data_IF_798473259752
#
_entry.id   IF_798473259752
#
_cell.length_a   1.000
_cell.length_b   1.000
_cell.length_c   1.000
_cell.angle_alpha   90.00
_cell.angle_beta   90.00
_cell.angle_gamma   90.00
#
_symmetry.space_group_name_H-M   'P 1'
#
loop_
_entity.id
_entity.type
_entity.pdbx_description
1 polymer ?
#
# COMPACT_ATOMS: atom_id res chain seq x y z
N UNK A 1 28.12 -21.26 -14.36
CA UNK A 1 27.70 -19.90 -14.22
C UNK A 1 26.34 -19.66 -13.61
N UNK A 2 26.73 -18.89 -12.11
CA UNK A 2 25.59 -19.03 -11.33
C UNK A 2 24.51 -18.02 -11.75
N UNK A 3 23.19 -18.38 -11.68
CA UNK A 3 22.77 -17.13 -11.71
C UNK A 3 22.57 -15.64 -10.65
N UNK A 4 22.84 -14.82 -10.39
CA UNK A 4 22.86 -13.72 -9.60
C UNK A 4 21.87 -13.55 -8.97
N UNK A 5 21.10 -14.52 -7.87
CA UNK A 5 20.18 -13.77 -7.01
C UNK A 5 20.22 -12.20 -7.26
N UNK A 6 19.28 -11.48 -8.38
CA UNK A 6 18.98 -9.86 -8.10
C UNK A 6 18.14 -9.96 -6.61
N UNK A 7 19.04 -9.40 -5.69
CA UNK A 7 18.11 -8.89 -4.19
C UNK A 7 16.75 -8.30 -4.59
N UNK A 8 15.92 -8.98 -5.06
CA UNK A 8 14.75 -7.34 -4.95
C UNK A 8 14.76 -6.43 -3.96
N UNK A 9 14.99 -5.48 -3.57
CA UNK A 9 14.80 -4.83 -2.27
C UNK A 9 13.53 -4.80 -1.90
N UNK A 10 13.18 -5.27 -0.83
CA UNK A 10 11.71 -5.54 -0.48
C UNK A 10 11.12 -4.14 1.01
N UNK A 11 10.49 -3.82 0.63
CA UNK A 11 9.86 -2.95 2.15
C UNK A 11 9.19 -3.66 2.83
N UNK A 12 9.96 -3.57 4.33
CA UNK A 12 8.90 -3.88 4.68
C UNK A 12 8.29 -2.93 5.85
N UNK A 13 6.65 -3.44 5.84
CA UNK A 13 5.87 -2.58 7.16
C UNK A 13 5.68 -3.92 8.35
N UNK A 14 5.26 -2.95 9.45
CA UNK A 14 5.04 -3.72 10.70
C UNK A 14 3.77 -2.94 11.19
N UNK A 15 2.73 -3.48 11.23
CA UNK A 15 1.23 -3.28 11.70
C UNK A 15 0.99 -4.15 12.52
N UNK A 16 -0.01 -2.81 13.52
CA UNK A 16 -1.13 -4.08 14.39
C UNK A 16 -2.02 -4.20 14.11
N UNK A 17 -2.74 -5.29 13.87
CA UNK A 17 -4.15 -5.59 13.89
C UNK A 17 -5.24 -4.90 14.76
N UNK A 18 -6.28 -4.54 14.21
CA UNK A 18 -7.52 -4.63 15.64
C UNK A 18 -7.87 -6.03 16.25
N UNK A 19 -7.42 -7.21 15.50
CA UNK A 19 -7.52 -8.51 16.20
C UNK A 19 -6.45 -8.96 17.29
N UNK A 20 -5.65 -8.15 17.60
CA UNK A 20 -4.39 -7.96 18.10
C UNK A 20 -3.12 -8.76 17.69
N UNK A 21 -3.10 -9.41 16.65
CA UNK A 21 -2.51 -9.37 15.73
C UNK A 21 -0.84 -8.80 15.68
N UNK A 22 0.22 -9.04 15.21
CA UNK A 22 1.27 -8.01 14.50
C UNK A 22 1.15 -8.84 13.15
N UNK A 23 1.23 -7.97 12.08
CA UNK A 23 1.63 -8.37 10.67
C UNK A 23 2.74 -7.56 10.13
N UNK A 24 3.78 -8.25 9.85
CA UNK A 24 4.51 -7.69 8.35
C UNK A 24 4.32 -7.99 6.87
N UNK A 25 3.74 -6.71 6.16
CA UNK A 25 3.45 -6.49 4.90
C UNK A 25 4.94 -6.07 4.07
N UNK A 26 5.37 -7.39 3.30
CA UNK A 26 6.44 -6.89 2.40
C UNK A 26 6.20 -7.22 0.89
N UNK A 27 6.18 -5.27 0.77
CA UNK A 27 6.09 -5.44 -0.48
C UNK A 27 7.19 -5.35 -1.59
N UNK A 28 7.03 -5.67 -2.39
CA UNK A 28 8.18 -5.73 -3.38
C UNK A 28 8.41 -4.51 -4.03
N UNK A 29 10.01 -4.09 -4.31
CA UNK A 29 10.06 -2.59 -4.79
C UNK A 29 9.82 -2.85 -6.29
N UNK A 30 9.43 -1.93 -7.08
CA UNK A 30 9.25 -1.59 -8.03
C UNK A 30 9.79 -2.00 -9.28
N UNK A 31 9.85 -2.85 -10.17
CA UNK A 31 10.88 -3.49 -11.30
C UNK A 31 11.08 -2.51 -12.06
N UNK A 32 11.93 -2.68 -13.42
CA UNK A 32 12.42 -2.17 -13.92
C UNK A 32 11.31 -1.41 -15.20
N UNK A 33 11.86 -0.08 -15.55
CA UNK A 33 10.71 0.91 -16.16
C UNK A 33 10.56 0.23 -17.35
N UNK A 34 9.92 -0.65 -17.59
CA UNK A 34 10.25 -1.38 -19.46
C UNK A 34 9.14 -1.14 -19.90
N UNK A 35 7.58 -0.90 -18.98
CA UNK A 35 6.50 -0.33 -19.91
C UNK A 35 6.38 0.87 -20.04
N UNK A 36 5.74 1.37 -20.82
CA UNK A 36 4.73 2.75 -20.95
C UNK A 36 3.91 2.82 -20.03
N UNK A 37 3.30 3.70 -19.87
CA UNK A 37 2.17 4.24 -19.24
C UNK A 37 0.97 4.92 -20.39
N UNK A 38 0.37 3.87 -20.46
CA UNK A 38 -0.87 4.75 -21.64
C UNK A 38 -1.53 6.11 -22.02
N UNK A 39 -1.36 6.57 -20.71
CA UNK A 39 -2.50 7.55 -20.47
C UNK A 39 -1.13 9.03 -20.62
N UNK A 40 0.27 8.61 -20.05
CA UNK A 40 1.46 9.62 -19.94
C UNK A 40 2.20 9.28 -21.21
N UNK A 41 2.31 8.02 -22.02
CA UNK A 41 3.44 7.79 -22.85
C UNK A 41 4.85 8.23 -22.21
N UNK A 42 5.20 8.09 -21.20
CA UNK A 42 6.51 8.26 -19.75
C UNK A 42 6.57 6.26 -19.35
N UNK A 43 7.58 6.36 -18.95
CA UNK A 43 8.02 4.96 -18.40
C UNK A 43 7.23 4.78 -17.38
N UNK A 44 6.37 3.92 -17.39
CA UNK A 44 5.89 3.17 -15.72
C UNK A 44 6.97 2.06 -15.29
N UNK A 45 7.08 2.83 -14.10
CA UNK A 45 8.38 1.98 -12.98
C UNK A 45 7.05 0.72 -12.87
N UNK A 46 7.20 -0.49 -13.27
CA UNK A 46 6.12 -1.62 -13.04
C UNK A 46 6.17 -2.21 -12.11
N UNK A 47 5.08 -1.19 -10.95
CA UNK A 47 5.16 -2.10 -9.86
C UNK A 47 4.70 -3.43 -9.61
N UNK A 48 5.67 -4.41 -8.71
CA UNK A 48 4.83 -5.38 -8.26
C UNK A 48 4.24 -5.55 -7.07
N UNK A 49 3.41 -4.63 -6.52
CA UNK A 49 2.33 -4.43 -5.68
C UNK A 49 1.73 -5.74 -5.93
N UNK A 50 1.23 -6.16 -6.85
CA UNK A 50 0.47 -7.91 -7.00
C UNK A 50 1.11 -9.23 -5.89
N UNK A 51 2.60 -8.87 -5.93
CA UNK A 51 3.13 -9.86 -5.07
C UNK A 51 3.50 -9.63 -3.79
N UNK A 52 2.62 -8.77 -3.42
CA UNK A 52 2.94 -8.51 -1.81
C UNK A 52 2.55 -9.35 -0.98
N UNK A 53 3.18 -9.96 0.13
CA UNK A 53 3.01 -10.75 1.09
C UNK A 53 2.81 -10.54 2.14
N UNK A 54 2.13 -11.13 2.64
CA UNK A 54 1.59 -10.80 4.32
C UNK A 54 1.88 -12.11 5.11
N UNK A 55 2.28 -11.55 6.42
CA UNK A 55 2.77 -12.13 7.21
C UNK A 55 2.14 -12.13 8.85
N UNK A 56 1.68 -13.16 9.64
CA UNK A 56 1.44 -13.08 10.60
C UNK A 56 2.84 -13.45 12.07
N UNK A 57 3.08 -12.53 12.76
CA UNK A 57 4.16 -12.83 13.20
C UNK A 57 3.66 -13.91 14.66
N UNK A 58 4.47 -14.82 14.42
CA UNK A 58 3.97 -16.10 15.84
C UNK A 58 5.09 -15.73 16.74
N UNK A 59 4.78 -15.13 17.62
CA UNK A 59 5.63 -14.99 18.91
C UNK A 59 5.87 -15.76 19.95
N UNK A 60 4.81 -17.08 19.87
CA UNK A 60 5.26 -18.37 20.46
C UNK A 60 6.35 -18.77 20.05
N UNK A 61 5.86 -19.48 18.45
CA UNK A 61 6.61 -20.28 17.44
C UNK A 61 8.29 -19.55 17.13
N UNK A 62 8.12 -18.26 17.11
CA UNK A 62 8.84 -17.14 17.08
C UNK A 62 9.18 -17.84 15.54
N UNK A 63 8.30 -17.44 14.83
CA UNK A 63 7.99 -17.24 13.19
C UNK A 63 7.33 -16.37 12.50
N UNK A 64 7.56 -15.99 11.24
CA UNK A 64 6.45 -16.19 10.48
C UNK A 64 5.65 -16.63 10.01
N UNK A 65 4.46 -16.27 9.76
CA UNK A 65 2.93 -17.45 9.25
C UNK A 65 2.96 -16.44 7.84
N UNK A 66 2.46 -17.07 6.66
CA UNK A 66 2.17 -16.30 5.75
C UNK A 66 0.35 -16.54 5.62
N UNK A 67 0.02 -15.37 5.05
CA UNK A 67 -1.53 -15.04 5.49
C UNK A 67 -1.68 -14.85 3.73
N UNK A 68 -3.09 -15.18 3.40
CA UNK A 68 -3.73 -14.82 2.33
C UNK A 68 -4.87 -14.10 2.21
N UNK A 69 -5.49 -14.05 3.58
CA UNK A 69 -6.99 -13.32 3.89
C UNK A 69 -6.66 -11.83 4.90
N UNK A 70 -6.81 -11.29 5.22
CA UNK A 70 -7.19 -10.42 6.18
C UNK A 70 -8.31 -10.34 6.80
N UNK A 71 -9.51 -11.06 6.22
CA UNK A 71 -10.49 -11.53 6.54
C UNK A 71 -11.86 -9.94 6.63
N UNK A 72 -12.01 -9.84 7.65
CA UNK A 72 -12.77 -8.24 7.52
C UNK A 72 -12.14 -6.99 7.86
N UNK A 73 -10.91 -7.12 7.53
CA UNK A 73 -9.92 -6.35 7.64
C UNK A 73 -9.60 -5.37 6.65
N UNK A 74 -8.99 -4.56 6.97
CA UNK A 74 -8.32 -3.48 5.71
C UNK A 74 -7.04 -3.20 6.11
N UNK A 75 -5.57 -3.02 4.86
CA UNK A 75 -4.60 -2.37 5.31
C UNK A 75 -4.34 -1.03 4.62
N UNK A 76 -3.65 -0.49 4.79
CA UNK A 76 -3.30 0.73 4.30
C UNK A 76 -1.54 0.94 4.43
N UNK A 77 -1.23 0.89 3.40
CA UNK A 77 0.40 0.75 3.30
C UNK A 77 0.93 2.50 2.69
N UNK A 78 1.90 3.16 2.96
CA UNK A 78 2.25 4.18 2.07
C UNK A 78 3.52 4.96 3.02
N UNK A 79 3.97 5.62 2.12
CA UNK A 79 5.21 6.76 2.95
C UNK A 79 5.02 7.15 4.31
N UNK A 80 3.65 7.46 4.71
CA UNK A 80 3.51 8.45 6.37
C UNK A 80 3.19 7.22 6.92
N UNK A 81 2.05 6.08 7.26
CA UNK A 81 1.53 5.47 7.98
C UNK A 81 1.27 4.01 7.39
N UNK A 82 1.23 3.46 7.87
CA UNK A 82 0.91 2.26 8.18
C UNK A 82 -0.20 1.88 8.95
N UNK A 83 -1.38 1.33 8.43
CA UNK A 83 -2.60 0.82 10.15
C UNK A 83 -3.30 -0.17 9.10
N UNK A 84 -3.87 -1.27 10.46
CA UNK A 84 -4.52 -2.17 10.00
C UNK A 84 -6.15 -1.85 10.75
N UNK A 85 -7.40 -1.60 9.75
CA UNK A 85 -8.71 -1.27 10.28
C UNK A 85 -9.45 -2.49 9.71
N UNK A 86 -10.67 -2.58 10.52
CA UNK A 86 -11.71 -3.50 10.55
C UNK A 86 -12.81 -2.47 9.31
N UNK A 87 -13.45 -3.37 8.76
CA UNK A 87 -14.26 -2.75 7.73
C UNK A 87 -15.45 -2.71 8.45
N UNK A 88 -16.15 -2.57 9.39
CA UNK A 88 -17.62 -2.97 9.78
C UNK A 88 -17.86 -1.36 10.76
N UNK A 89 -16.62 -0.25 10.90
CA UNK A 89 -16.67 0.57 11.22
C UNK A 89 -16.45 1.38 9.90
N UNK A 90 -16.04 1.09 9.03
CA UNK A 90 -15.98 1.96 7.29
C UNK A 90 -16.72 0.88 6.57
N UNK A 91 -17.78 0.99 6.27
CA UNK A 91 -18.58 0.58 5.03
C UNK A 91 -18.37 0.58 3.52
N UNK A 92 -17.59 1.76 3.78
CA UNK A 92 -16.81 2.01 1.54
C UNK A 92 -15.69 1.51 1.76
N UNK A 93 -15.09 0.87 2.36
CA UNK A 93 -13.82 -0.07 2.51
C UNK A 93 -14.08 -1.01 2.21
N UNK A 94 -12.61 -1.84 1.10
CA UNK A 94 -13.14 -3.19 0.68
C UNK A 94 -12.36 -3.92 1.78
N UNK A 95 -13.19 -5.02 2.39
CA UNK A 95 -12.95 -6.12 3.02
C UNK A 95 -11.26 -6.92 2.42
N UNK A 96 -10.77 -7.18 2.76
CA UNK A 96 -9.85 -8.45 2.59
C UNK A 96 -8.85 -7.86 1.10
N UNK A 97 -8.40 -6.22 1.74
CA UNK A 97 -8.10 -5.42 0.68
C UNK A 97 -6.99 -4.50 1.06
N UNK A 98 -5.69 -4.37 0.51
CA UNK A 98 -4.62 -3.66 0.48
C UNK A 98 -4.91 -2.21 -0.30
N UNK A 99 -4.80 -0.92 0.52
CA UNK A 99 -5.01 0.69 -0.09
C UNK A 99 -3.72 1.09 -0.02
N UNK A 100 -2.92 1.04 -0.86
CA UNK A 100 -1.32 1.58 -1.35
C UNK A 100 -0.84 2.64 -1.83
N UNK A 101 -0.34 3.56 -0.84
CA UNK A 101 0.13 4.65 -2.06
C UNK A 101 1.99 4.58 -2.26
N UNK A 102 2.38 5.10 -3.32
CA UNK A 102 3.78 5.03 -3.93
C UNK A 102 4.49 5.75 -2.23
N UNK A 103 5.46 5.20 -2.13
CA UNK A 103 6.35 5.31 -0.53
C UNK A 103 8.21 5.45 -1.14
N UNK A 104 8.38 5.84 -2.55
CA UNK A 104 10.13 5.73 -2.67
C UNK A 104 10.22 6.77 -2.50
N UNK A 105 11.81 6.80 -1.94
CA UNK A 105 12.52 7.70 -1.63
C UNK A 105 12.74 9.10 -2.86
N UNK A 106 13.00 8.47 -3.55
CA UNK A 106 12.30 10.03 -4.79
C UNK A 106 11.63 9.93 -5.73
N UNK A 107 10.66 9.73 -4.95
CA UNK A 107 9.16 10.36 -4.89
C UNK A 107 8.78 11.55 -5.97
N UNK A 108 9.52 13.00 -5.14
CA UNK A 108 10.03 14.19 -5.59
C UNK A 108 10.33 14.15 -7.42
N UNK A 109 11.51 13.37 -7.35
CA UNK A 109 11.78 13.06 -8.69
C UNK A 109 10.84 12.10 -10.11
N UNK A 110 9.99 11.41 -9.38
CA UNK A 110 9.12 10.79 -9.78
C UNK A 110 8.28 11.53 -9.98
N UNK A 111 7.65 12.48 -9.89
CA UNK A 111 6.78 13.21 -10.12
C UNK A 111 6.82 14.42 -10.54
N UNK A 112 8.09 14.80 -10.41
CA UNK A 112 8.91 15.80 -11.33
C UNK A 112 8.86 15.21 -12.83
N UNK A 113 9.09 14.23 -13.37
CA UNK A 113 9.91 13.55 -14.49
C UNK A 113 8.50 12.54 -15.33
N UNK A 114 7.27 13.10 -14.61
CA UNK A 114 6.14 12.87 -14.43
C UNK A 114 5.60 11.04 -14.88
N UNK A 115 6.28 10.58 -14.34
CA UNK A 115 6.45 9.13 -13.93
C UNK A 115 5.23 8.36 -12.86
N UNK A 116 4.68 7.54 -14.12
CA UNK A 116 3.46 6.89 -12.94
C UNK A 116 3.81 6.66 -11.15
N UNK A 117 2.82 6.96 -10.77
CA UNK A 117 3.03 6.19 -8.83
C UNK A 117 2.59 5.53 -8.65
N UNK A 118 3.10 4.12 -7.96
CA UNK A 118 2.88 3.04 -7.95
C UNK A 118 1.35 3.74 -6.84
N UNK A 119 0.18 4.24 -6.80
CA UNK A 119 -1.00 3.88 -6.05
C UNK A 119 -1.91 3.42 -6.95
N UNK A 120 -2.89 2.39 -5.54
CA UNK A 120 -3.67 1.34 -6.06
C UNK A 120 -4.30 0.62 -4.49
N UNK A 121 -5.54 0.11 -5.25
CA UNK A 121 -6.18 -0.64 -4.42
C UNK A 121 -6.06 -2.24 -4.79
N UNK A 122 -5.03 -3.03 -4.02
CA UNK A 122 -4.75 -4.93 -4.15
C UNK A 122 -5.93 -5.85 -3.40
N UNK A 123 -6.40 -6.28 -4.42
CA UNK A 123 -7.50 -7.27 -3.93
C UNK A 123 -6.85 -8.67 -3.50
N UNK A 124 -6.58 -9.06 -2.30
CA UNK A 124 -5.86 -9.95 -2.06
C UNK A 124 -6.38 -11.54 -2.07
N UNK A 125 -7.17 -12.17 -2.69
CA UNK A 125 -7.94 -13.24 -3.27
C UNK A 125 -7.49 -13.10 -4.87
N UNK A 126 -7.60 -12.67 -5.61
CA UNK A 126 -7.49 -12.24 -7.12
C UNK A 126 -6.36 -12.16 -7.30
N UNK A 127 -5.45 -10.91 -6.46
CA UNK A 127 -4.41 -10.55 -6.63
C UNK A 127 -4.84 -9.02 -7.48
N UNK A 128 -6.11 -8.84 -8.21
CA UNK A 128 -6.13 -7.34 -8.55
C UNK A 128 -5.74 -6.10 -8.39
N UNK A 129 -5.56 -5.04 -9.26
CA UNK A 129 -4.99 -3.90 -8.65
C UNK A 129 -5.99 -2.95 -9.58
N UNK A 130 -6.84 -1.99 -8.50
CA UNK A 130 -7.53 -1.17 -9.02
C UNK A 130 -7.28 0.13 -8.46
N UNK A 131 -7.31 1.01 -9.40
CA UNK A 131 -6.98 2.69 -8.98
C UNK A 131 -7.98 2.94 -7.92
N UNK A 132 -7.16 3.80 -6.93
CA UNK A 132 -8.22 4.72 -6.04
C UNK A 132 -9.00 5.71 -6.35
N UNK A 133 -8.59 6.41 -7.62
CA UNK A 133 -9.88 7.38 -8.11
C UNK A 133 -9.24 7.29 -9.71
N UNK A 134 -10.37 7.71 -10.56
CA UNK A 134 -10.45 7.55 -11.45
C UNK A 134 -11.26 8.85 -12.22
N UNK A 135 -10.52 9.33 -13.35
CA UNK A 135 -9.03 9.43 -13.54
C UNK A 135 -7.92 9.70 -12.84
N UNK A 136 -7.24 9.34 -13.18
CA UNK A 136 -5.50 9.59 -12.43
C UNK A 136 -5.16 11.21 -12.61
N UNK A 137 -5.70 11.48 -11.21
CA UNK A 137 -5.66 13.20 -11.70
C UNK A 137 -4.09 13.62 -10.36
N UNK A 138 -3.35 12.71 -10.04
CA UNK A 138 -2.36 12.49 -9.13
C UNK A 138 -0.91 12.94 -9.98
N UNK A 139 -0.99 13.09 -11.24
CA UNK A 139 0.21 12.70 -12.42
C UNK A 139 1.26 13.91 -11.63
N UNK A 140 0.80 14.86 -11.57
CA UNK A 140 1.80 16.54 -11.08
C UNK A 140 1.35 16.46 -9.54
N UNK A 141 1.47 15.70 -8.32
CA UNK A 141 1.39 15.63 -7.03
C UNK A 141 1.99 14.42 -6.33
N UNK A 142 2.50 15.20 -5.02
CA UNK A 142 3.17 14.10 -4.14
C UNK A 142 1.94 13.29 -3.93
N UNK A 143 2.91 12.10 -3.26
CA UNK A 143 1.72 10.44 -3.54
C UNK A 143 0.71 11.25 -2.53
N UNK A 144 -0.15 10.48 -2.39
CA UNK A 144 -1.72 10.50 -1.15
C UNK A 144 -1.27 10.37 0.12
N UNK A 145 -1.73 10.88 1.02
CA UNK A 145 -1.89 10.82 2.53
C UNK A 145 -2.65 10.25 2.78
N UNK A 146 -2.58 8.74 3.44
CA UNK A 146 -3.52 8.25 4.00
C UNK A 146 -3.74 9.81 5.71
N UNK A 147 -5.11 9.68 6.21
CA UNK A 147 -5.50 10.53 6.65
C UNK A 147 -6.60 9.88 8.06
N UNK A 148 -6.32 9.65 9.13
CA UNK A 148 -7.58 8.92 9.99
C UNK A 148 -7.64 10.15 11.39
N UNK A 149 -8.91 10.89 10.37
CA UNK A 149 -9.65 11.96 11.06
C UNK A 149 -9.65 11.43 12.89
N UNK A 150 -9.16 12.13 13.56
CA UNK A 150 -10.03 11.73 15.01
C UNK A 150 -11.63 12.58 15.43
N UNK A 151 -12.32 12.09 15.08
CA UNK A 151 -13.74 12.95 15.40
C UNK A 151 -13.81 13.92 16.68
N UNK A 152 -12.57 13.40 17.74
CA UNK A 152 -13.25 13.94 19.00
C UNK A 152 -12.96 15.23 18.84
N UNK A 153 -11.63 15.50 17.99
CA UNK A 153 -11.51 16.92 18.09
C UNK A 153 -12.22 18.16 17.40
N UNK A 154 -13.32 17.65 16.53
CA UNK A 154 -14.35 18.53 15.55
C UNK A 154 -15.03 18.77 16.43
N UNK A 155 -16.03 18.63 17.20
CA UNK A 155 -16.82 18.80 18.46
C UNK A 155 -16.09 20.35 19.34
N UNK A 156 -14.76 20.66 19.70
CA UNK A 156 -14.71 21.75 20.25
C UNK A 156 -14.47 22.95 19.81
N UNK A 157 -15.17 23.32 18.25
CA UNK A 157 -15.09 24.51 17.36
C UNK A 157 -16.24 24.91 17.05
N UNK A 158 -17.48 24.28 17.73
CA UNK A 158 -18.62 24.60 17.59
C UNK A 158 -19.77 25.55 18.32
N UNK A 159 -18.82 26.14 19.28
CA UNK A 159 -19.40 26.92 20.38
C UNK A 159 -18.54 27.80 20.41
N UNK A 160 -19.02 28.75 19.65
CA UNK A 160 -18.33 30.80 19.61
C UNK A 160 -19.25 31.51 19.39
#
# INVERSE_FOLDING_TARGET
MGRTKEYACERIYIVHAPCGDLLQVWKPQEGNGNRVDEITGFPALVSNTQNTRIFRVDTVAKKLVQIFSLDDHVLFIGNNQTSCLGVSEYPQLKANHVYFTDDFECLSSKSMWGLRLDIGVLNLEDKSIDEIVAPRLFLKCRAPVFLVPNPSMMNSTLHG
#
